data_IF_394082222513
#
_entry.id   IF_394082222513
#
_cell.length_a   1.000
_cell.length_b   1.000
_cell.length_c   1.000
_cell.angle_alpha   90.00
_cell.angle_beta   90.00
_cell.angle_gamma   90.00
#
_symmetry.space_group_name_H-M   'P 1'
#
loop_
_entity.id
_entity.type
_entity.pdbx_description
1 polymer ?
#
# COMPACT_ATOMS: atom_id res chain seq x y z
N UNK A 1 -4.87 50.66 3.98
CA UNK A 1 -6.30 51.24 4.65
C UNK A 1 -5.74 51.56 6.55
N UNK A 2 -5.63 52.62 6.80
CA UNK A 2 -4.87 53.34 7.79
C UNK A 2 -5.96 52.96 8.99
N UNK A 3 -5.46 51.72 9.93
CA UNK A 3 -6.78 51.22 10.86
C UNK A 3 -6.61 52.51 11.67
N UNK A 4 -5.81 53.21 12.22
CA UNK A 4 -6.13 53.89 13.18
C UNK A 4 -6.88 55.10 12.81
N UNK A 5 -6.72 55.29 11.28
CA UNK A 5 -7.76 56.79 10.92
C UNK A 5 -9.34 56.33 10.96
N UNK A 6 -9.63 54.71 10.75
CA UNK A 6 -10.79 54.38 11.16
C UNK A 6 -11.33 54.58 12.35
N UNK A 7 -10.45 53.64 13.26
CA UNK A 7 -10.46 53.76 14.86
C UNK A 7 -10.84 55.29 14.94
N UNK A 8 -10.30 56.22 15.13
CA UNK A 8 -10.25 57.57 15.37
C UNK A 8 -11.71 57.91 14.93
N UNK A 9 -12.24 58.30 13.76
CA UNK A 9 -13.31 58.36 13.04
C UNK A 9 -14.45 57.73 13.75
N UNK A 10 -14.50 56.27 14.11
CA UNK A 10 -15.21 55.71 14.35
C UNK A 10 -15.32 56.19 16.39
N UNK A 11 -14.61 56.09 16.92
CA UNK A 11 -14.47 56.79 18.23
C UNK A 11 -14.48 58.67 17.98
N UNK A 12 -14.93 58.83 17.76
CA UNK A 12 -15.11 60.64 17.75
C UNK A 12 -16.98 60.81 17.20
N UNK A 13 -17.29 59.72 16.38
CA UNK A 13 -18.55 59.97 16.10
C UNK A 13 -19.78 59.30 16.51
N UNK A 14 -19.97 58.67 17.71
CA UNK A 14 -21.31 58.53 18.62
C UNK A 14 -20.90 57.45 20.12
N UNK A 15 -20.32 58.41 20.85
CA UNK A 15 -20.22 58.29 22.22
C UNK A 15 -21.31 58.19 22.94
N UNK A 16 -22.69 58.84 22.41
CA UNK A 16 -23.72 58.51 23.39
C UNK A 16 -25.03 57.48 22.89
N UNK A 17 -24.50 56.96 21.94
CA UNK A 17 -25.37 55.83 21.56
C UNK A 17 -25.11 54.42 21.91
N UNK A 18 -23.73 53.98 22.07
CA UNK A 18 -23.26 52.95 21.69
C UNK A 18 -23.84 51.77 23.25
N UNK A 19 -24.54 50.89 22.60
CA UNK A 19 -25.41 50.39 23.13
C UNK A 19 -24.20 48.70 23.73
N UNK A 20 -24.24 49.27 24.91
CA UNK A 20 -23.24 48.26 25.64
C UNK A 20 -22.94 46.42 25.56
N UNK A 21 -24.21 46.76 25.25
CA UNK A 21 -25.08 45.13 25.42
C UNK A 21 -24.70 44.71 23.67
N UNK A 22 -24.81 45.19 22.80
CA UNK A 22 -24.66 44.61 21.90
C UNK A 22 -22.73 44.69 21.05
N UNK A 23 -21.96 45.61 21.80
CA UNK A 23 -20.94 46.11 21.76
C UNK A 23 -20.20 44.28 22.31
N UNK A 24 -20.56 43.84 23.62
CA UNK A 24 -20.30 42.99 24.38
C UNK A 24 -20.82 41.61 23.50
N UNK A 25 -21.89 41.75 23.17
CA UNK A 25 -22.56 40.25 22.19
C UNK A 25 -21.43 40.14 20.61
N UNK A 26 -21.29 41.14 20.20
CA UNK A 26 -20.46 41.07 19.17
C UNK A 26 -19.11 40.36 19.49
N UNK A 27 -18.44 41.31 20.37
CA UNK A 27 -16.74 40.45 20.78
C UNK A 27 -17.11 39.38 21.47
N UNK A 28 -18.31 38.30 22.62
CA UNK A 28 -18.00 37.44 22.51
C UNK A 28 -18.31 36.12 21.03
N UNK A 29 -18.91 37.01 19.77
CA UNK A 29 -19.75 35.94 19.36
C UNK A 29 -17.59 36.01 17.85
N UNK A 30 -17.58 37.07 18.23
CA UNK A 30 -15.95 37.14 17.19
C UNK A 30 -15.05 36.26 17.70
N UNK A 31 -15.14 36.08 19.54
CA UNK A 31 -14.27 35.51 19.94
C UNK A 31 -14.37 33.77 19.71
N UNK A 32 -15.59 33.52 19.23
CA UNK A 32 -16.05 32.29 19.29
C UNK A 32 -16.06 32.02 17.86
N UNK A 33 -15.77 32.67 17.05
CA UNK A 33 -15.52 32.54 15.49
C UNK A 33 -14.30 31.99 15.59
N UNK A 34 -13.32 32.69 16.35
CA UNK A 34 -11.55 32.69 15.52
C UNK A 34 -11.36 31.66 16.97
N UNK A 35 -11.50 31.01 17.77
CA UNK A 35 -11.69 29.64 18.66
C UNK A 35 -11.67 28.92 17.66
N UNK A 36 -13.09 28.65 16.98
CA UNK A 36 -13.62 27.85 16.09
C UNK A 36 -12.75 27.86 14.94
N UNK A 37 -12.17 28.82 14.70
CA UNK A 37 -11.72 28.42 13.22
C UNK A 37 -10.08 28.37 13.53
N UNK A 38 -9.31 28.37 14.69
CA UNK A 38 -8.08 27.94 14.86
C UNK A 38 -8.53 26.24 15.17
N UNK A 39 -9.55 26.09 16.05
CA UNK A 39 -9.90 24.31 16.17
C UNK A 39 -10.10 23.57 14.66
N UNK A 40 -10.68 24.16 13.80
CA UNK A 40 -10.72 24.04 12.95
C UNK A 40 -9.69 23.77 11.60
N UNK A 41 -8.58 24.66 11.94
CA UNK A 41 -7.35 24.63 11.46
C UNK A 41 -6.17 23.61 11.89
N UNK A 42 -6.83 23.46 13.12
CA UNK A 42 -5.75 22.31 13.58
C UNK A 42 -6.20 21.17 13.56
N UNK A 43 -7.25 20.64 13.51
CA UNK A 43 -8.12 19.45 13.49
C UNK A 43 -7.56 18.91 11.65
N UNK A 44 -7.51 20.16 10.96
CA UNK A 44 -7.08 19.91 9.50
C UNK A 44 -6.00 19.67 9.30
N UNK A 45 -4.77 20.59 10.21
CA UNK A 45 -3.12 19.86 10.08
C UNK A 45 -3.46 18.73 10.65
N UNK A 46 -3.83 18.29 11.79
CA UNK A 46 -3.78 17.13 12.84
C UNK A 46 -4.26 15.39 11.43
N UNK A 47 -5.54 16.04 10.56
CA UNK A 47 -5.84 14.98 9.55
C UNK A 47 -4.87 14.94 8.34
N UNK A 48 -4.29 16.18 8.12
CA UNK A 48 -3.07 16.15 7.29
C UNK A 48 -1.78 15.23 7.05
N UNK A 49 -1.68 15.29 8.43
CA UNK A 49 -0.80 14.84 9.06
C UNK A 49 -0.32 13.24 9.44
N UNK A 50 -1.70 12.28 9.68
CA UNK A 50 -2.55 11.48 9.91
C UNK A 50 -2.16 11.02 8.50
N UNK A 51 -2.48 11.38 7.41
CA UNK A 51 -2.98 10.97 5.75
C UNK A 51 -1.27 10.72 4.98
N UNK A 52 -0.48 11.64 5.79
CA UNK A 52 0.75 11.77 5.34
C UNK A 52 1.64 10.47 5.31
N UNK A 53 1.29 10.31 7.44
CA UNK A 53 1.92 8.80 7.58
C UNK A 53 1.82 7.77 7.42
N UNK A 54 0.40 7.81 7.10
CA UNK A 54 -0.26 6.47 6.04
C UNK A 54 0.04 6.21 4.57
N UNK A 55 0.79 6.92 4.25
CA UNK A 55 0.42 7.10 2.60
C UNK A 55 2.61 6.80 2.73
N UNK A 56 2.80 7.29 3.27
CA UNK A 56 4.57 6.80 3.80
C UNK A 56 4.63 5.93 4.34
N UNK A 57 4.11 5.19 5.25
CA UNK A 57 3.96 3.71 5.90
C UNK A 57 3.79 2.72 4.58
N UNK A 58 2.63 3.17 3.88
CA UNK A 58 2.07 2.05 2.77
C UNK A 58 2.72 2.03 1.54
N UNK A 59 3.65 3.44 1.49
CA UNK A 59 4.86 3.23 0.67
C UNK A 59 6.24 2.98 0.45
N UNK A 60 6.27 2.91 1.95
CA UNK A 60 7.54 2.09 2.46
C UNK A 60 7.65 0.10 2.34
N UNK A 61 6.14 -0.02 2.30
CA UNK A 61 5.67 -1.42 2.39
C UNK A 61 6.27 -1.62 0.99
N UNK A 62 6.14 -0.82 -0.30
CA UNK A 62 6.14 -1.06 -1.78
C UNK A 62 7.17 -1.29 -1.91
N UNK A 63 8.65 -0.59 -1.15
CA UNK A 63 10.06 -0.64 -1.16
C UNK A 63 10.47 -1.53 -0.60
N UNK A 64 9.49 -2.64 0.05
CA UNK A 64 9.90 -4.48 1.07
C UNK A 64 10.61 -4.71 -0.71
N UNK A 65 11.38 -5.34 -1.10
CA UNK A 65 12.08 -6.23 -2.07
C UNK A 65 11.16 -7.05 -2.31
N UNK A 66 10.30 -7.22 -3.38
CA UNK A 66 9.07 -8.07 -3.81
C UNK A 66 9.79 -9.53 -4.08
N UNK A 67 11.17 -9.47 -4.24
CA UNK A 67 12.09 -10.55 -4.56
C UNK A 67 12.31 -11.46 -3.40
N UNK A 68 11.87 -11.08 -2.13
CA UNK A 68 12.04 -11.90 -0.80
C UNK A 68 10.41 -12.70 -0.58
N UNK A 69 9.51 -12.45 -1.47
CA UNK A 69 8.18 -12.91 -1.56
C UNK A 69 7.61 -13.45 -2.65
N UNK A 70 8.08 -13.27 -3.90
CA UNK A 70 8.32 -13.29 -4.92
C UNK A 70 8.39 -15.12 -4.90
N UNK A 71 7.68 -15.73 -4.79
CA UNK A 71 7.32 -17.45 -5.09
C UNK A 71 8.49 -18.12 -5.37
N UNK A 72 8.76 -19.22 -5.15
CA UNK A 72 9.84 -20.22 -5.69
C UNK A 72 9.21 -20.26 -6.94
N UNK A 73 8.37 -19.82 -7.67
CA UNK A 73 7.93 -19.89 -9.21
C UNK A 73 8.83 -19.20 -9.95
N UNK A 74 9.69 -18.30 -9.79
CA UNK A 74 10.68 -17.69 -10.48
C UNK A 74 12.34 -18.32 -10.26
N UNK A 75 12.01 -19.25 -9.00
CA UNK A 75 13.42 -19.47 -9.04
C UNK A 75 13.85 -20.46 -10.59
N UNK A 76 15.17 -20.09 -11.19
CA UNK A 76 15.95 -21.16 -12.54
C UNK A 76 15.95 -22.61 -12.16
N UNK A 77 14.84 -23.11 -12.76
CA UNK A 77 14.67 -24.80 -13.08
C UNK A 77 15.58 -25.20 -13.35
N UNK A 78 16.80 -25.86 -12.43
CA UNK A 78 17.77 -26.46 -12.84
C UNK A 78 17.79 -27.71 -13.64
N UNK A 79 18.18 -26.83 -15.17
CA UNK A 79 17.95 -28.17 -16.14
C UNK A 79 18.77 -28.93 -15.82
N UNK A 80 17.91 -30.25 -15.76
CA UNK A 80 18.62 -31.98 -16.01
C UNK A 80 19.30 -32.10 -17.55
N UNK A 81 20.15 -32.57 -17.40
CA UNK A 81 20.92 -32.88 -18.50
C UNK A 81 20.43 -33.74 -19.37
N UNK A 82 20.35 -34.35 -20.15
CA UNK A 82 19.39 -34.96 -21.52
C UNK A 82 19.67 -36.57 -21.51
N UNK A 83 21.17 -36.89 -20.46
CA UNK A 83 21.61 -38.46 -20.57
C UNK A 83 20.36 -38.98 -19.06
N UNK A 84 20.94 -37.71 -17.58
CA UNK A 84 19.81 -37.91 -16.33
C UNK A 84 18.14 -37.73 -16.84
N UNK A 85 17.63 -37.24 -17.98
CA UNK A 85 16.01 -37.15 -18.26
C UNK A 85 15.93 -38.26 -18.64
N UNK A 86 16.40 -38.56 -19.58
CA UNK A 86 16.24 -40.13 -20.33
C UNK A 86 16.22 -40.97 -19.65
N UNK A 87 17.03 -40.98 -18.19
CA UNK A 87 17.09 -42.26 -17.58
C UNK A 87 16.11 -42.58 -16.84
N UNK A 88 15.48 -41.43 -16.20
CA UNK A 88 14.59 -40.83 -15.56
C UNK A 88 13.04 -41.15 -15.94
N UNK A 89 13.05 -40.64 -17.37
CA UNK A 89 11.71 -41.03 -18.26
C UNK A 89 11.81 -43.16 -18.28
N UNK A 90 12.87 -43.68 -18.55
CA UNK A 90 12.76 -45.09 -18.78
C UNK A 90 12.49 -45.57 -17.56
N UNK A 91 13.43 -45.39 -16.52
CA UNK A 91 12.18 -45.61 -15.17
C UNK A 91 11.41 -45.64 -14.53
N UNK A 92 10.66 -44.39 -15.14
CA UNK A 92 9.40 -44.12 -14.72
C UNK A 92 8.21 -45.40 -16.14
N UNK A 93 9.04 -45.19 -17.03
CA UNK A 93 8.39 -46.41 -17.72
C UNK A 93 8.04 -47.71 -17.23
N UNK A 94 9.65 -47.81 -16.84
CA UNK A 94 9.54 -49.80 -16.60
C UNK A 94 9.08 -49.69 -15.01
N UNK A 95 8.85 -48.54 -14.22
CA UNK A 95 8.19 -49.01 -13.30
C UNK A 95 6.60 -49.26 -13.71
N UNK A 96 5.80 -48.32 -14.24
CA UNK A 96 4.61 -48.88 -14.66
C UNK A 96 4.60 -49.70 -15.41
N UNK A 97 5.24 -50.78 -16.10
CA UNK A 97 4.99 -51.83 -16.81
C UNK A 97 5.52 -52.72 -16.11
N UNK A 98 6.12 -52.95 -15.04
CA UNK A 98 6.07 -53.82 -14.22
C UNK A 98 5.42 -53.88 -13.03
N UNK A 99 4.60 -53.00 -12.62
CA UNK A 99 4.13 -53.00 -11.45
C UNK A 99 3.02 -53.82 -11.92
N UNK A 100 2.60 -54.49 -10.21
CA UNK A 100 1.61 -55.11 -10.28
C UNK A 100 -0.23 -54.57 -9.88
N UNK A 101 0.28 -53.04 -9.45
CA UNK A 101 -0.39 -52.25 -9.15
C UNK A 101 -0.24 -50.43 -9.15
N UNK A 102 -0.52 -50.38 -11.06
CA UNK A 102 -0.54 -49.19 -11.39
C UNK A 102 -0.83 -48.11 -11.16
N UNK A 103 -2.05 -48.34 -10.45
CA UNK A 103 -2.61 -46.65 -9.56
C UNK A 103 -1.57 -46.19 -8.29
N UNK A 104 -1.00 -47.34 -7.61
CA UNK A 104 -0.03 -47.26 -6.28
C UNK A 104 1.25 -46.42 -7.36
N UNK A 105 1.64 -47.05 -7.96
CA UNK A 105 2.63 -46.53 -8.80
C UNK A 105 2.81 -45.18 -9.45
N UNK A 106 1.60 -45.02 -9.97
CA UNK A 106 0.93 -43.60 -10.38
C UNK A 106 1.09 -42.55 -9.34
N UNK A 107 0.63 -43.06 -7.85
CA UNK A 107 0.18 -42.41 -6.75
C UNK A 107 1.95 -41.88 -6.21
N UNK A 108 2.83 -42.61 -6.49
CA UNK A 108 4.15 -42.74 -6.35
C UNK A 108 4.80 -41.62 -7.15
N UNK A 109 4.62 -41.70 -8.23
CA UNK A 109 4.88 -40.80 -9.61
C UNK A 109 4.67 -39.62 -9.13
N UNK A 110 3.30 -38.74 -8.45
CA UNK A 110 2.67 -38.00 -7.98
C UNK A 110 3.29 -37.37 -6.83
N UNK A 111 3.52 -38.20 -6.42
CA UNK A 111 4.27 -37.99 -4.63
C UNK A 111 5.49 -37.15 -4.64
N UNK A 112 6.22 -37.54 -5.63
CA UNK A 112 7.82 -37.31 -5.51
C UNK A 112 7.75 -36.04 -6.81
N UNK A 113 6.37 -35.49 -7.56
CA UNK A 113 6.32 -34.36 -8.00
C UNK A 113 6.86 -34.94 -9.66
N UNK A 114 7.20 -36.17 -10.47
CA UNK A 114 7.55 -36.29 -11.38
C UNK A 114 6.67 -35.48 -12.65
N UNK A 115 6.68 -34.00 -12.95
CA UNK A 115 6.63 -32.97 -13.54
C UNK A 115 7.37 -32.64 -14.60
N UNK A 116 6.88 -32.60 -16.19
CA UNK A 116 8.02 -32.24 -17.11
C UNK A 116 9.01 -31.10 -16.85
N UNK A 117 9.90 -30.92 -16.55
CA UNK A 117 10.53 -30.25 -16.81
C UNK A 117 10.62 -29.51 -18.37
N UNK A 118 9.64 -28.84 -18.62
CA UNK A 118 9.33 -28.17 -19.99
C UNK A 118 10.03 -26.94 -19.88
N UNK A 119 11.10 -27.66 -20.62
CA UNK A 119 12.41 -26.67 -21.36
C UNK A 119 11.29 -25.76 -22.64
N UNK A 120 10.84 -24.90 -21.88
CA UNK A 120 10.40 -24.10 -23.09
C UNK A 120 11.82 -23.75 -23.86
N UNK A 121 11.50 -24.41 -24.93
CA UNK A 121 12.46 -23.65 -26.15
C UNK A 121 11.52 -22.69 -26.95
N UNK A 122 11.30 -21.87 -26.73
CA UNK A 122 11.18 -20.58 -27.03
C UNK A 122 12.83 -19.27 -27.17
N UNK A 123 12.97 -19.24 -28.33
CA UNK A 123 14.36 -18.84 -28.31
C UNK A 123 13.62 -17.38 -28.61
N UNK A 124 15.00 -16.40 -27.28
CA UNK A 124 14.92 -15.49 -27.77
C UNK A 124 16.26 -14.64 -27.54
N UNK A 125 16.81 -14.27 -28.57
CA UNK A 125 17.98 -13.60 -28.71
C UNK A 125 18.09 -12.58 -28.01
N UNK A 126 18.82 -12.15 -26.74
CA UNK A 126 19.43 -11.09 -26.38
C UNK A 126 20.90 -11.56 -25.53
#
# INVERSE_FOLDING_TARGET
MNFEKYIKEVSDSNVSSLNENIFLEKLHSERRRRDSNKLRLFNGLSAGVCVLLFSFITFSQLADDPIVYVSNDLKSLESMDIETETYVYELADYLVETSDDIWETLAFLDEINFETVIINENGGLE
#
